data_IF_980089498321
#
_entry.id   IF_980089498321
#
_cell.length_a   1.000
_cell.length_b   1.000
_cell.length_c   1.000
_cell.angle_alpha   90.00
_cell.angle_beta   90.00
_cell.angle_gamma   90.00
#
_symmetry.space_group_name_H-M   'P 1'
#
loop_
_entity.id
_entity.type
_entity.pdbx_description
1 polymer ?
#
# COMPACT_ATOMS: atom_id res chain seq x y z
N UNK A 1 -23.89 4.08 -1.67
CA UNK A 1 -22.66 4.83 -2.77
C UNK A 1 -21.58 4.49 -3.23
N UNK A 2 -21.49 3.97 -4.64
CA UNK A 2 -20.52 3.46 -5.01
C UNK A 2 -19.42 4.39 -5.40
N UNK A 3 -18.22 3.82 -6.28
CA UNK A 3 -17.22 4.52 -6.67
C UNK A 3 -17.36 5.21 -7.70
N UNK A 4 -16.70 6.55 -8.24
CA UNK A 4 -17.04 7.26 -9.06
C UNK A 4 -15.62 6.85 -10.20
N UNK A 5 -15.98 7.40 -11.32
CA UNK A 5 -15.13 6.83 -12.71
C UNK A 5 -13.76 7.98 -12.04
N UNK A 6 -12.60 7.73 -12.04
CA UNK A 6 -11.41 7.91 -11.85
C UNK A 6 -11.00 7.54 -10.30
N UNK A 7 -11.80 7.01 -9.67
CA UNK A 7 -11.76 6.18 -8.24
C UNK A 7 -10.59 5.30 -8.08
N UNK A 8 -9.09 4.83 -7.49
CA UNK A 8 -8.92 3.91 -7.26
C UNK A 8 -8.97 3.43 -6.08
N UNK A 9 -8.99 1.98 -6.58
CA UNK A 9 -8.92 1.29 -5.53
C UNK A 9 -8.11 0.40 -5.15
N UNK A 10 -7.51 0.30 -3.75
CA UNK A 10 -6.37 -0.38 -3.22
C UNK A 10 -6.29 -1.98 -2.81
N UNK A 11 -6.06 -3.12 -3.11
CA UNK A 11 -6.43 -4.02 -2.25
C UNK A 11 -4.75 -4.79 -2.12
N UNK A 12 -4.59 -4.93 -0.78
CA UNK A 12 -3.01 -5.43 0.02
C UNK A 12 -3.67 -6.60 0.87
N UNK A 13 -2.85 -7.75 0.82
CA UNK A 13 -2.22 -8.18 1.86
C UNK A 13 -2.01 -8.16 3.25
N UNK A 14 -2.28 -8.86 4.88
CA UNK A 14 -1.78 -8.08 5.69
C UNK A 14 -0.20 -8.06 6.17
N UNK A 15 0.59 -8.89 5.29
CA UNK A 15 1.92 -8.43 5.19
C UNK A 15 2.65 -7.12 4.71
N UNK A 16 1.81 -6.34 4.08
CA UNK A 16 2.16 -5.28 3.57
C UNK A 16 2.22 -4.08 4.92
N UNK A 17 1.22 -4.25 5.71
CA UNK A 17 0.75 -3.16 7.32
C UNK A 17 1.44 -4.25 8.20
N UNK A 18 1.25 -5.14 8.47
CA UNK A 18 1.60 -6.02 9.80
C UNK A 18 3.13 -6.15 9.36
N UNK A 19 4.04 -5.17 11.24
CA UNK A 19 5.77 -5.75 11.32
C UNK A 19 5.11 -6.23 12.79
N UNK A 20 6.35 -6.94 13.10
CA UNK A 20 6.22 -7.56 14.62
C UNK A 20 6.49 -6.64 15.60
N UNK A 21 6.03 -6.29 16.51
CA UNK A 21 5.92 -5.36 17.64
C UNK A 21 5.57 -3.29 16.88
N UNK A 22 4.85 -3.89 15.81
CA UNK A 22 4.26 -2.49 15.67
C UNK A 22 2.79 -2.76 15.65
N UNK A 23 2.45 -1.58 16.26
CA UNK A 23 0.86 -1.05 15.83
C UNK A 23 0.36 -1.40 14.59
N UNK A 24 -1.00 -2.06 14.31
CA UNK A 24 -1.67 -2.17 13.14
C UNK A 24 -1.97 -0.95 12.27
N UNK A 25 -2.47 0.04 13.58
CA UNK A 25 -2.57 1.28 13.08
C UNK A 25 -1.61 2.31 12.27
N UNK A 26 -0.39 1.98 13.21
CA UNK A 26 0.61 2.51 12.14
C UNK A 26 1.55 2.17 10.67
N UNK A 27 1.00 1.05 10.53
CA UNK A 27 0.90 0.12 9.19
C UNK A 27 -0.03 1.11 8.38
N UNK A 28 -1.22 0.97 8.60
CA UNK A 28 -2.38 1.20 8.31
C UNK A 28 -2.28 2.70 7.65
N UNK A 29 -1.92 3.37 8.98
CA UNK A 29 -1.53 5.02 8.36
C UNK A 29 -0.63 5.31 7.33
N UNK A 30 0.79 4.56 7.44
CA UNK A 30 1.78 4.67 6.21
C UNK A 30 0.96 4.00 5.15
N UNK A 31 0.30 2.82 5.26
CA UNK A 31 -0.36 2.90 3.60
C UNK A 31 -1.61 4.21 3.05
N UNK A 32 -2.10 4.66 3.73
CA UNK A 32 -2.87 5.49 3.87
C UNK A 32 -2.20 6.76 2.97
N UNK A 33 -0.95 7.28 3.97
CA UNK A 33 -0.28 8.33 3.92
C UNK A 33 0.81 8.05 2.25
N UNK A 34 0.84 7.07 2.22
CA UNK A 34 1.44 7.09 0.78
C UNK A 34 0.66 6.74 -0.35
N UNK A 35 -0.41 6.56 -0.27
CA UNK A 35 -1.59 6.23 -1.49
C UNK A 35 -2.04 7.79 -1.90
N UNK A 36 -2.36 8.48 -0.22
CA UNK A 36 -2.72 9.73 -0.79
C UNK A 36 -0.92 10.82 -1.46
N UNK A 37 -0.42 10.10 -0.96
CA UNK A 37 1.01 11.18 -1.91
C UNK A 37 1.11 10.72 -3.18
N UNK A 38 0.92 9.37 -3.38
CA UNK A 38 1.19 9.17 -4.96
C UNK A 38 -0.13 9.10 -5.62
N UNK A 39 -1.16 9.40 -5.21
CA UNK A 39 -2.54 9.12 -6.11
C UNK A 39 -2.86 10.04 -7.16
N UNK A 40 -1.94 10.85 -7.83
CA UNK A 40 -1.81 11.07 -9.42
C UNK A 40 -1.20 10.84 -10.27
N UNK A 41 -0.12 9.54 -9.61
CA UNK A 41 -0.05 8.45 -10.56
C UNK A 41 -1.02 7.34 -11.02
N UNK A 42 -0.53 6.98 -12.12
CA UNK A 42 -1.22 5.60 -12.81
C UNK A 42 -1.07 4.56 -11.95
N UNK A 43 -1.88 3.35 -12.05
CA UNK A 43 -1.93 2.08 -11.24
C UNK A 43 -0.83 1.38 -10.82
N UNK A 44 -0.05 1.31 -12.03
CA UNK A 44 1.43 0.30 -11.65
C UNK A 44 2.38 1.40 -10.93
N UNK A 45 2.57 3.09 -11.33
CA UNK A 45 3.64 3.79 -10.87
C UNK A 45 2.98 3.68 -9.50
N UNK A 46 1.80 3.47 -9.13
CA UNK A 46 1.59 3.82 -7.92
C UNK A 46 1.76 2.50 -6.77
N UNK A 47 1.23 1.38 -7.56
CA UNK A 47 1.91 0.38 -6.68
C UNK A 47 3.43 0.17 -6.62
N UNK A 48 3.67 0.33 -6.95
CA UNK A 48 5.43 0.69 -7.23
C UNK A 48 5.80 1.47 -6.04
N UNK A 49 5.34 2.88 -6.36
CA UNK A 49 5.94 4.06 -5.08
C UNK A 49 5.18 3.38 -3.54
N UNK A 50 4.01 2.81 -3.41
CA UNK A 50 3.02 2.55 -2.14
C UNK A 50 4.22 1.34 -2.08
N UNK A 51 4.72 0.04 -2.51
CA UNK A 51 5.56 -1.35 -2.42
C UNK A 51 7.24 -0.79 -1.91
N UNK A 52 7.46 0.68 -2.65
CA UNK A 52 8.95 1.05 -2.25
C UNK A 52 9.02 1.98 -0.80
N UNK A 53 8.07 2.71 -0.36
CA UNK A 53 7.75 3.42 0.58
C UNK A 53 7.20 2.08 2.34
N UNK A 54 6.65 0.96 1.69
CA UNK A 54 5.87 0.22 2.85
C UNK A 54 7.09 -1.01 3.11
N UNK A 55 7.53 -0.92 1.74
CA UNK A 55 8.67 -2.49 2.18
C UNK A 55 9.64 -2.69 2.67
N UNK A 56 10.37 -2.76 3.96
CA UNK A 56 11.53 -2.46 4.76
C UNK A 56 12.56 -2.57 3.40
N UNK A 57 13.82 -2.09 3.53
CA UNK A 57 14.87 -2.65 2.64
C UNK A 57 15.27 -4.18 2.97
N UNK A 58 16.11 -4.38 2.13
CA UNK A 58 16.10 -6.23 1.62
C UNK A 58 16.69 -6.95 3.16
N UNK A 59 17.64 -6.26 3.16
CA UNK A 59 17.94 -6.76 4.81
C UNK A 59 16.87 -7.37 6.05
N UNK A 60 15.54 -6.77 5.87
CA UNK A 60 14.90 -7.28 6.75
C UNK A 60 13.66 -7.84 6.12
N UNK A 61 13.41 -7.79 5.11
CA UNK A 61 11.88 -8.23 4.31
C UNK A 61 11.18 -7.89 5.09
N UNK A 62 9.64 -8.05 4.34
CA UNK A 62 8.02 -8.50 5.19
C UNK A 62 8.49 -9.59 5.66
N UNK A 63 7.78 -9.72 7.28
CA UNK A 63 7.20 -10.70 8.06
C UNK A 63 6.54 -11.53 7.68
N UNK A 64 5.72 -11.14 6.90
CA UNK A 64 4.53 -12.09 5.69
C UNK A 64 4.70 -11.26 4.62
N UNK A 65 4.60 -12.63 3.61
CA UNK A 65 3.60 -12.47 2.41
C UNK A 65 2.86 -11.20 1.62
N UNK A 66 3.68 -10.41 0.88
CA UNK A 66 3.14 -8.84 0.61
C UNK A 66 2.69 -9.41 -0.82
N UNK A 67 1.39 -8.53 -1.29
CA UNK A 67 0.79 -8.41 -2.48
C UNK A 67 -0.06 -6.96 -2.25
N UNK A 68 0.10 -6.56 -3.49
CA UNK A 68 -0.70 -5.04 -3.90
C UNK A 68 -1.35 -5.47 -5.07
N UNK A 69 -2.45 -4.55 -5.32
CA UNK A 69 -3.39 -4.53 -6.42
C UNK A 69 -3.99 -2.99 -6.12
N UNK A 70 -4.05 -2.65 -7.53
CA UNK A 70 -3.99 -1.21 -7.66
C UNK A 70 -5.03 -0.86 -9.22
N UNK A 71 -6.51 -0.93 -9.18
CA UNK A 71 -7.45 -0.53 -9.85
C UNK A 71 -7.94 0.86 -9.93
N UNK A 72 -8.41 1.03 -11.16
CA UNK A 72 -8.69 2.53 -11.57
C UNK A 72 -10.32 2.14 -12.20
N UNK A 73 -10.85 2.91 -12.02
CA UNK A 73 -12.21 2.89 -11.85
C UNK A 73 -12.98 4.14 -13.42
#
# INVERSE_FOLDING_TARGET
MGYRPGSTLVLYTDGLIERRGEDIYAGLDRLAHSVEHHHLLGPEPLADAVLADLVPEPQRGPDDDTALVVIRL
#
